data_IF_554755027054
#
_entry.id   IF_554755027054
#
_cell.length_a   1.000
_cell.length_b   1.000
_cell.length_c   1.000
_cell.angle_alpha   90.00
_cell.angle_beta   90.00
_cell.angle_gamma   90.00
#
_symmetry.space_group_name_H-M   'P 1'
#
loop_
_entity.id
_entity.type
_entity.pdbx_description
1 polymer ?
#
# COMPACT_ATOMS: atom_id res chain seq x y z
N UNK A 1 43.62 31.96 37.95
CA UNK A 1 43.83 32.31 36.86
C UNK A 1 43.95 31.19 35.68
N UNK A 2 43.46 31.48 35.13
CA UNK A 2 43.46 31.84 33.44
C UNK A 2 44.41 30.74 32.74
N UNK A 3 43.26 30.09 31.97
CA UNK A 3 43.84 29.17 30.39
C UNK A 3 45.06 28.56 30.08
N UNK A 4 45.12 27.91 29.79
CA UNK A 4 44.71 26.91 28.27
C UNK A 4 45.97 26.38 27.88
N UNK A 5 45.84 25.29 26.40
CA UNK A 5 46.31 24.98 25.77
C UNK A 5 46.06 23.67 25.21
N UNK A 6 44.78 24.15 24.10
CA UNK A 6 44.51 23.34 22.80
C UNK A 6 45.84 22.80 22.50
N UNK A 7 46.38 20.68 21.70
CA UNK A 7 46.27 20.67 21.25
C UNK A 7 46.03 19.41 20.35
N UNK A 8 45.33 19.41 19.00
CA UNK A 8 44.57 18.44 18.59
C UNK A 8 45.91 17.65 17.57
N UNK A 9 45.34 16.35 17.46
CA UNK A 9 46.11 15.55 16.47
C UNK A 9 45.46 13.98 16.75
N UNK A 10 44.84 13.22 15.96
CA UNK A 10 44.76 13.52 14.36
C UNK A 10 43.70 12.64 14.05
N UNK A 11 43.38 12.84 12.85
CA UNK A 11 41.85 11.79 12.04
C UNK A 11 42.98 10.98 11.47
N UNK A 12 42.56 9.64 11.20
CA UNK A 12 42.82 8.81 10.19
C UNK A 12 41.68 7.88 9.47
N UNK A 13 41.34 9.01 8.43
CA UNK A 13 41.18 8.66 7.44
C UNK A 13 41.38 7.43 6.56
N UNK A 14 40.09 6.69 6.49
CA UNK A 14 39.76 5.81 5.48
C UNK A 14 38.91 6.62 4.64
N UNK A 15 39.06 6.99 3.70
CA UNK A 15 38.01 7.72 2.56
C UNK A 15 37.96 6.35 1.60
N UNK A 16 37.39 5.75 1.37
CA UNK A 16 37.02 4.26 0.13
C UNK A 16 36.01 5.34 -0.73
N UNK A 17 36.75 5.36 -1.62
CA UNK A 17 36.27 6.21 -2.96
C UNK A 17 35.79 4.99 -3.39
N UNK A 18 34.18 5.03 -4.02
CA UNK A 18 33.61 4.57 -4.41
C UNK A 18 33.62 5.78 -5.65
N UNK A 19 34.05 6.40 -6.81
CA UNK A 19 33.71 7.28 -8.36
C UNK A 19 32.74 6.24 -9.03
N UNK A 20 31.41 6.83 -8.59
CA UNK A 20 30.45 7.00 -9.11
C UNK A 20 30.00 7.88 -10.35
N UNK A 21 30.12 8.24 -11.42
CA UNK A 21 29.43 9.44 -12.12
C UNK A 21 28.17 9.44 -12.32
N UNK A 22 27.61 10.45 -11.62
CA UNK A 22 26.56 10.66 -11.56
C UNK A 22 26.34 11.94 -12.31
N UNK A 23 26.18 11.82 -13.55
CA UNK A 23 25.93 13.50 -14.62
C UNK A 23 24.14 13.55 -14.56
N UNK A 24 24.62 14.47 -13.69
CA UNK A 24 23.09 15.40 -13.42
C UNK A 24 23.60 16.49 -14.69
N UNK A 25 22.25 16.07 -15.41
CA UNK A 25 22.08 17.57 -16.30
C UNK A 25 21.62 18.67 -14.90
N UNK A 26 22.40 19.31 -15.32
CA UNK A 26 22.02 20.79 -14.59
C UNK A 26 20.56 21.65 -15.91
N UNK A 27 19.07 21.36 -15.63
CA UNK A 27 18.65 21.93 -16.59
C UNK A 27 17.50 22.70 -15.35
N UNK A 28 18.45 24.18 -14.68
CA UNK A 28 17.49 25.05 -13.96
C UNK A 28 16.89 25.70 -14.55
N UNK A 29 15.41 25.36 -14.68
CA UNK A 29 14.50 26.24 -15.63
C UNK A 29 13.67 26.87 -14.07
N UNK A 30 14.04 28.14 -13.89
CA UNK A 30 13.25 28.45 -12.73
C UNK A 30 11.95 28.64 -12.89
N UNK A 31 11.02 27.86 -12.01
CA UNK A 31 9.75 27.93 -11.65
C UNK A 31 9.19 29.48 -11.74
N UNK A 32 8.57 30.21 -12.68
CA UNK A 32 8.02 31.67 -12.42
C UNK A 32 6.96 31.14 -11.82
N UNK A 33 6.36 32.04 -10.88
CA UNK A 33 4.82 31.60 -10.35
C UNK A 33 4.60 32.49 -11.39
N UNK A 34 2.76 31.52 -12.19
CA UNK A 34 1.85 32.09 -12.78
C UNK A 34 1.25 33.46 -12.45
N UNK A 35 1.16 34.32 -13.31
CA UNK A 35 0.72 35.77 -12.87
C UNK A 35 -0.90 35.53 -12.76
N UNK A 36 -1.43 36.73 -12.87
CA UNK A 36 -2.64 36.69 -12.36
C UNK A 36 -3.73 36.87 -13.36
N UNK A 37 -2.96 36.63 -15.06
CA UNK A 37 -4.20 37.25 -16.21
C UNK A 37 -4.61 35.68 -16.20
N UNK A 38 -4.40 34.75 -15.94
CA UNK A 38 -5.48 33.65 -16.82
C UNK A 38 -6.62 33.22 -15.90
N UNK A 39 -7.52 34.59 -15.44
CA UNK A 39 -8.57 34.34 -14.47
C UNK A 39 -9.54 34.76 -15.19
N UNK A 40 -9.65 35.53 -16.79
CA UNK A 40 -10.59 36.48 -17.71
C UNK A 40 -10.93 36.19 -18.76
N UNK A 41 -10.13 34.61 -19.34
CA UNK A 41 -10.52 34.67 -20.94
C UNK A 41 -11.94 33.38 -20.83
N UNK A 42 -12.16 32.85 -19.60
CA UNK A 42 -13.74 32.21 -19.19
C UNK A 42 -14.86 32.35 -19.52
N UNK A 43 -14.89 33.84 -20.40
CA UNK A 43 -16.12 34.82 -20.05
C UNK A 43 -16.68 35.27 -20.95
N UNK A 44 -16.56 34.96 -22.25
CA UNK A 44 -17.16 35.65 -23.35
C UNK A 44 -16.96 34.43 -24.78
N UNK A 45 -17.52 33.64 -25.46
CA UNK A 45 -18.55 32.60 -26.09
C UNK A 45 -19.58 32.38 -26.01
N UNK A 46 -20.34 32.77 -25.36
CA UNK A 46 -21.56 32.05 -25.44
C UNK A 46 -22.51 32.82 -26.83
N UNK A 47 -22.35 32.04 -27.95
CA UNK A 47 -23.87 32.33 -28.91
C UNK A 47 -23.58 31.51 -29.92
N UNK A 48 -24.75 30.83 -30.89
CA UNK A 48 -24.40 30.21 -32.07
C UNK A 48 -23.72 28.62 -31.99
N UNK A 49 -24.21 27.65 -31.72
CA UNK A 49 -23.83 26.12 -32.13
C UNK A 49 -25.31 25.74 -32.97
N UNK A 50 -24.99 26.03 -34.16
CA UNK A 50 -26.15 25.30 -35.19
C UNK A 50 -26.13 23.56 -34.96
N UNK A 51 -27.61 23.47 -35.41
CA UNK A 51 -27.76 21.87 -34.73
C UNK A 51 -27.09 20.96 -36.51
N UNK A 52 -26.01 20.12 -36.33
CA UNK A 52 -25.58 19.19 -36.93
C UNK A 52 -26.76 18.43 -37.28
N UNK A 53 -27.02 17.92 -38.59
CA UNK A 53 -28.38 17.33 -39.21
C UNK A 53 -27.90 15.36 -38.69
N UNK A 54 -28.92 14.80 -37.97
CA UNK A 54 -28.68 13.43 -37.69
C UNK A 54 -28.73 12.43 -39.24
N UNK A 55 -27.24 11.84 -39.28
CA UNK A 55 -27.34 10.82 -40.19
C UNK A 55 -28.19 9.43 -39.26
N UNK A 56 -28.87 9.04 -39.63
CA UNK A 56 -29.45 7.40 -39.46
C UNK A 56 -28.14 6.63 -39.52
N UNK A 57 -27.81 5.96 -38.37
CA UNK A 57 -27.35 5.01 -38.42
C UNK A 57 -28.34 3.98 -37.48
N UNK A 58 -28.53 3.21 -37.98
CA UNK A 58 -28.97 1.84 -37.39
C UNK A 58 -28.20 0.66 -37.62
N UNK A 59 -27.39 0.45 -36.44
CA UNK A 59 -27.12 -0.39 -36.20
C UNK A 59 -27.60 -0.78 -34.03
N UNK A 60 -28.64 -0.70 -34.05
CA UNK A 60 -28.92 -1.25 -32.68
C UNK A 60 -28.30 -2.69 -32.46
N UNK A 61 -27.11 -2.51 -32.17
CA UNK A 61 -26.98 -4.03 -31.74
C UNK A 61 -27.38 -4.29 -30.21
N UNK A 62 -28.46 -5.31 -29.90
CA UNK A 62 -28.83 -5.48 -28.84
C UNK A 62 -27.79 -5.69 -27.66
N UNK A 63 -27.21 -4.40 -26.60
CA UNK A 63 -26.58 -4.54 -25.69
C UNK A 63 -27.90 -4.81 -25.08
N UNK A 64 -27.93 -5.91 -24.26
CA UNK A 64 -29.23 -6.67 -23.49
C UNK A 64 -28.30 -5.50 -22.41
N UNK A 65 -29.45 -5.14 -21.92
CA UNK A 65 -29.95 -4.28 -20.39
C UNK A 65 -29.66 -5.41 -19.54
N UNK A 66 -28.87 -5.22 -19.14
CA UNK A 66 -28.02 -6.48 -17.47
C UNK A 66 -27.98 -5.11 -17.37
N UNK A 67 -28.81 -4.49 -16.32
CA UNK A 67 -28.51 -4.20 -15.08
C UNK A 67 -27.34 -5.12 -13.85
N UNK A 68 -26.40 -5.54 -15.14
CA UNK A 68 -26.04 -6.34 -14.06
C UNK A 68 -24.71 -5.49 -13.26
N UNK A 69 -24.26 -5.68 -11.77
CA UNK A 69 -23.24 -4.96 -11.45
C UNK A 69 -22.50 -5.64 -12.11
N UNK A 70 -21.23 -4.42 -12.41
CA UNK A 70 -19.81 -4.69 -12.77
C UNK A 70 -19.26 -5.61 -11.92
N UNK A 71 -18.56 -6.81 -11.99
CA UNK A 71 -17.77 -7.55 -10.78
C UNK A 71 -16.75 -6.86 -10.30
N UNK A 72 -15.67 -6.40 -11.17
CA UNK A 72 -14.70 -5.17 -11.31
C UNK A 72 -14.71 -4.25 -10.49
N UNK A 73 -16.06 -3.51 -10.71
CA UNK A 73 -16.16 -2.46 -9.63
C UNK A 73 -17.06 -3.05 -8.23
N UNK A 74 -17.90 -3.88 -7.97
CA UNK A 74 -18.14 -4.60 -6.96
C UNK A 74 -16.89 -5.03 -5.95
N UNK A 75 -15.89 -5.86 -6.99
CA UNK A 75 -14.57 -5.95 -6.05
C UNK A 75 -13.65 -4.48 -5.59
N UNK A 76 -13.64 -3.73 -6.47
CA UNK A 76 -13.08 -2.14 -6.44
C UNK A 76 -13.55 -1.80 -4.76
N UNK A 77 -15.14 -1.77 -4.72
CA UNK A 77 -15.42 -1.20 -3.61
C UNK A 77 -15.15 -1.98 -2.83
N UNK A 78 -15.42 -3.49 -2.51
CA UNK A 78 -15.04 -4.33 -1.58
C UNK A 78 -13.07 -4.14 -0.80
N UNK A 79 -12.44 -4.11 -1.62
CA UNK A 79 -11.31 -3.79 -1.45
C UNK A 79 -10.88 -2.31 -0.66
N UNK A 80 -11.54 -1.30 -1.16
CA UNK A 80 -11.79 -0.22 -1.01
C UNK A 80 -11.93 -0.32 0.80
N UNK A 81 -13.35 -1.05 1.09
CA UNK A 81 -13.98 -1.26 2.58
C UNK A 81 -13.26 -1.75 3.11
N UNK A 82 -12.69 -2.84 2.41
CA UNK A 82 -11.66 -3.61 3.63
C UNK A 82 -10.23 -2.74 4.44
N UNK A 83 -9.98 -1.84 3.52
CA UNK A 83 -8.82 -1.07 3.73
C UNK A 83 -9.08 -0.32 4.65
N UNK A 84 -10.26 0.17 4.40
CA UNK A 84 -10.83 0.81 5.25
C UNK A 84 -10.88 0.47 6.93
N UNK A 85 -11.19 -0.77 6.86
CA UNK A 85 -11.50 -1.21 7.91
C UNK A 85 -10.29 -1.52 8.68
N UNK A 86 -8.86 -1.87 8.05
CA UNK A 86 -7.67 -2.51 8.75
C UNK A 86 -6.88 -1.08 8.57
N UNK A 87 -7.51 0.25 7.88
CA UNK A 87 -6.30 1.59 8.45
C UNK A 87 -7.19 2.22 9.96
N UNK A 88 -8.73 1.93 10.02
CA UNK A 88 -8.84 2.35 11.61
C UNK A 88 -8.31 1.03 12.83
N UNK A 89 -8.55 0.24 12.24
CA UNK A 89 -8.08 -0.90 13.63
C UNK A 89 -6.29 -1.02 13.59
N UNK A 90 -5.20 -0.62 12.75
CA UNK A 90 -3.97 0.04 12.87
C UNK A 90 -3.94 1.29 13.51
N UNK A 91 -4.44 2.09 13.30
CA UNK A 91 -4.90 3.38 13.90
C UNK A 91 -5.06 3.50 15.24
N UNK A 92 -5.82 2.39 15.32
CA UNK A 92 -6.30 1.99 16.93
C UNK A 92 -5.02 1.44 17.72
N UNK A 93 -4.73 0.62 17.32
CA UNK A 93 -2.99 -0.25 17.76
C UNK A 93 -2.14 0.67 17.76
N UNK A 94 -1.65 1.66 16.65
CA UNK A 94 -0.74 2.52 16.92
C UNK A 94 -0.65 3.33 17.93
N UNK A 95 -1.84 4.09 18.67
CA UNK A 95 -1.71 4.71 20.03
C UNK A 95 -1.29 3.72 21.26
N UNK A 96 -1.25 2.34 20.82
CA UNK A 96 -0.95 1.57 22.14
C UNK A 96 0.17 0.90 21.91
N UNK A 97 0.63 0.91 20.95
CA UNK A 97 1.83 0.42 20.29
C UNK A 97 2.92 0.32 21.15
N UNK A 98 3.13 1.34 21.78
CA UNK A 98 4.54 1.51 22.80
C UNK A 98 4.68 1.31 24.05
N UNK A 99 3.35 0.37 24.63
CA UNK A 99 2.81 -0.07 25.86
C UNK A 99 2.47 -1.78 25.49
N UNK A 100 2.67 -2.66 24.40
CA UNK A 100 2.64 -3.39 24.13
C UNK A 100 3.87 -4.80 24.14
N UNK A 101 3.09 -5.54 25.19
CA UNK A 101 4.31 -6.83 25.84
C UNK A 101 3.79 -7.68 25.20
N UNK A 102 4.83 -9.00 25.51
CA UNK A 102 4.29 -9.90 24.85
C UNK A 102 3.00 -10.98 25.88
N UNK A 103 2.98 -9.88 27.35
CA UNK A 103 2.20 -10.35 28.08
C UNK A 103 0.73 -9.71 27.94
N UNK A 104 0.67 -8.59 27.22
CA UNK A 104 -0.39 -7.98 26.86
C UNK A 104 -1.17 -8.31 25.73
N UNK A 105 -2.91 -8.22 26.29
CA UNK A 105 -3.65 -9.04 24.92
C UNK A 105 -3.84 -8.40 23.63
N UNK A 106 -3.27 -7.32 24.32
CA UNK A 106 -3.11 -6.34 22.66
C UNK A 106 -2.20 -7.09 21.56
N UNK A 107 -1.51 -8.28 22.22
CA UNK A 107 -0.72 -8.83 21.02
C UNK A 107 -1.43 -9.73 20.52
N UNK A 108 -2.55 -10.64 20.76
CA UNK A 108 -3.02 -11.62 20.37
C UNK A 108 -4.22 -10.73 18.76
N UNK A 109 -4.52 -9.39 19.13
CA UNK A 109 -5.53 -8.16 18.42
C UNK A 109 -4.81 -8.52 17.03
N UNK A 110 -3.08 -7.84 17.37
CA UNK A 110 -1.56 -7.62 17.06
C UNK A 110 -1.61 -8.76 15.59
N UNK A 111 -1.70 -10.08 16.26
CA UNK A 111 -1.15 -10.79 15.58
C UNK A 111 -2.31 -11.56 14.75
N UNK A 112 -3.67 -11.37 15.39
CA UNK A 112 -4.88 -11.28 14.58
C UNK A 112 -5.17 -10.67 13.60
N UNK A 113 -4.64 -9.18 13.86
CA UNK A 113 -4.79 -7.83 12.36
C UNK A 113 -3.51 -8.72 11.68
N UNK A 114 -2.52 -8.82 11.70
CA UNK A 114 -1.76 -9.64 11.09
C UNK A 114 -1.92 -10.73 10.29
N UNK A 115 -2.61 -11.79 10.48
CA UNK A 115 -3.02 -12.63 9.67
C UNK A 115 -4.32 -12.60 8.96
N UNK A 116 -5.24 -11.62 9.29
CA UNK A 116 -6.46 -11.37 8.88
C UNK A 116 -5.97 -10.48 7.54
N UNK A 117 -5.01 -9.29 7.68
CA UNK A 117 -4.46 -8.26 6.68
C UNK A 117 -4.07 -9.14 5.25
N UNK A 118 -3.18 -10.25 5.67
CA UNK A 118 -2.54 -10.79 4.54
C UNK A 118 -3.59 -12.19 4.01
N UNK A 119 -4.35 -12.92 4.54
CA UNK A 119 -5.42 -13.52 4.07
C UNK A 119 -6.05 -12.97 3.46
N UNK A 120 -6.90 -11.79 3.49
CA UNK A 120 -7.71 -10.67 2.71
C UNK A 120 -7.03 -10.31 1.71
N UNK A 121 -5.49 -9.73 1.66
CA UNK A 121 -4.86 -9.54 0.97
C UNK A 121 -4.64 -10.42 -0.23
N UNK A 122 -4.48 -11.79 -0.08
CA UNK A 122 -4.41 -12.92 -1.12
C UNK A 122 -5.62 -13.10 -1.31
N UNK A 123 -7.01 -13.13 -0.89
CA UNK A 123 -8.15 -13.20 -0.67
C UNK A 123 -8.34 -12.24 -1.99
N UNK A 124 -8.30 -11.07 -2.16
CA UNK A 124 -8.33 -10.28 -3.49
C UNK A 124 -7.57 -10.83 -4.55
N UNK A 125 -5.99 -10.94 -4.20
CA UNK A 125 -5.33 -11.46 -5.32
C UNK A 125 -5.69 -12.89 -5.91
N UNK A 126 -6.06 -13.44 -6.17
CA UNK A 126 -7.00 -14.47 -6.08
C UNK A 126 -8.32 -14.30 -6.66
N UNK A 127 -8.81 -13.73 -6.05
CA UNK A 127 -10.04 -13.03 -6.72
C UNK A 127 -9.54 -12.23 -8.28
N UNK A 128 -8.66 -11.07 -8.38
CA UNK A 128 -8.25 -10.60 -9.46
C UNK A 128 -7.65 -11.73 -10.67
N UNK A 129 -7.01 -12.62 -9.97
CA UNK A 129 -6.44 -13.55 -11.25
C UNK A 129 -7.68 -14.60 -11.41
N UNK A 130 -8.79 -14.54 -11.05
CA UNK A 130 -9.82 -14.97 -11.29
C UNK A 130 -10.61 -14.79 -12.37
N UNK A 131 -10.78 -13.17 -12.16
CA UNK A 131 -11.45 -12.25 -13.24
C UNK A 131 -10.42 -12.19 -14.46
N UNK A 132 -9.26 -12.10 -14.53
CA UNK A 132 -8.16 -12.04 -15.57
C UNK A 132 -8.55 -13.16 -16.33
N UNK A 133 -8.86 -14.66 -15.70
CA UNK A 133 -8.95 -15.80 -16.72
C UNK A 133 -10.31 -16.23 -17.13
N UNK A 134 -11.10 -15.36 -17.01
CA UNK A 134 -12.72 -15.88 -17.49
C UNK A 134 -12.89 -14.16 -18.08
N UNK A 135 -11.95 -13.72 -18.10
CA UNK A 135 -12.64 -12.19 -19.03
C UNK A 135 -13.31 -11.23 -17.94
N UNK A 136 -12.88 -10.02 -18.84
CA UNK A 136 -13.92 -8.68 -17.58
C UNK A 136 -14.95 -8.53 -18.02
N UNK A 137 -15.60 -8.93 -18.99
CA UNK A 137 -16.90 -8.80 -19.13
C UNK A 137 -17.56 -7.58 -19.87
N UNK A 138 -16.60 -6.59 -19.78
CA UNK A 138 -16.48 -5.00 -19.81
C UNK A 138 -15.42 -4.15 -21.21
N UNK A 139 -15.80 -3.08 -21.54
CA UNK A 139 -14.96 -2.72 -22.33
C UNK A 139 -13.16 -2.59 -21.57
N UNK A 140 -12.50 -2.57 -22.34
CA UNK A 140 -10.93 -2.37 -21.78
C UNK A 140 -10.39 -1.08 -21.15
N UNK A 141 -11.15 -0.16 -21.78
CA UNK A 141 -10.77 0.85 -20.64
C UNK A 141 -11.28 1.18 -19.50
N UNK A 142 -12.42 0.63 -19.29
CA UNK A 142 -13.36 0.79 -17.36
C UNK A 142 -12.48 -0.35 -17.18
N UNK A 143 -12.08 -2.13 -17.62
CA UNK A 143 -11.23 -2.75 -16.96
C UNK A 143 -10.04 -1.88 -16.36
N UNK A 144 -9.19 -1.14 -17.46
CA UNK A 144 -7.69 -0.94 -16.80
C UNK A 144 -8.30 0.20 -15.73
N UNK A 145 -9.44 0.96 -15.79
CA UNK A 145 -9.34 2.09 -14.52
C UNK A 145 -9.72 1.54 -13.37
N UNK A 146 -10.77 0.26 -13.31
CA UNK A 146 -10.95 -0.54 -12.09
C UNK A 146 -9.70 -1.33 -11.30
N UNK A 147 -8.82 -1.90 -12.40
CA UNK A 147 -7.79 -2.69 -12.14
C UNK A 147 -7.16 -1.57 -11.65
N UNK A 148 -6.75 -0.61 -12.02
CA UNK A 148 -5.69 0.33 -11.44
C UNK A 148 -6.05 0.80 -10.12
N UNK A 149 -7.81 1.25 -9.66
CA UNK A 149 -8.57 1.42 -8.41
C UNK A 149 -7.93 0.23 -7.61
N UNK A 150 -8.41 -1.04 -7.81
CA UNK A 150 -8.08 -2.24 -7.11
C UNK A 150 -6.62 -2.45 -6.64
N UNK A 151 -5.44 -2.27 -8.08
CA UNK A 151 -4.48 -2.31 -7.39
C UNK A 151 -3.71 -1.38 -6.65
N UNK A 152 -3.97 -0.13 -6.49
CA UNK A 152 -3.70 1.35 -5.70
C UNK A 152 -4.69 0.41 -4.19
N UNK A 153 -5.20 -0.03 -3.77
CA UNK A 153 -5.82 0.04 -3.01
C UNK A 153 -5.27 -1.31 -2.24
N UNK A 154 -4.81 -2.51 -2.83
CA UNK A 154 -3.92 -3.46 -2.85
C UNK A 154 -2.42 -3.07 -2.31
N UNK A 155 -1.77 -2.34 -3.09
CA UNK A 155 -0.51 -1.67 -2.63
C UNK A 155 -0.57 -1.25 -1.10
N UNK A 156 -1.61 -0.19 -0.59
CA UNK A 156 -1.78 -0.10 0.18
C UNK A 156 -2.37 -1.07 1.40
N UNK A 157 -3.07 -2.02 1.11
CA UNK A 157 -3.20 -2.83 1.96
C UNK A 157 -1.85 -3.68 2.42
N UNK A 158 -1.31 -4.20 1.62
CA UNK A 158 0.56 -4.74 1.93
C UNK A 158 1.02 -3.71 2.32
N UNK A 159 1.22 -2.14 2.38
CA UNK A 159 1.65 -1.22 2.97
C UNK A 159 1.38 -1.51 4.61
N UNK A 160 0.25 -1.31 4.91
CA UNK A 160 -0.59 -1.62 6.07
C UNK A 160 -0.04 -2.87 6.89
N UNK A 161 -0.07 -4.25 6.00
CA UNK A 161 0.31 -5.04 6.32
C UNK A 161 2.20 -5.21 6.89
N UNK A 162 3.00 -4.89 5.98
CA UNK A 162 4.46 -3.64 6.31
C UNK A 162 4.30 -3.67 7.83
N UNK A 163 3.52 -2.35 8.10
CA UNK A 163 3.60 -1.82 9.43
C UNK A 163 3.25 -2.61 10.48
N UNK A 164 1.97 -3.79 10.78
CA UNK A 164 1.53 -4.52 11.67
C UNK A 164 2.43 -5.12 11.89
N UNK A 165 3.42 -5.90 10.68
CA UNK A 165 4.60 -6.64 10.69
C UNK A 165 5.69 -6.14 11.77
N UNK A 166 6.17 -4.44 11.81
CA UNK A 166 7.01 -3.69 12.06
C UNK A 166 6.24 -3.73 13.41
N UNK A 167 5.38 -3.64 13.70
CA UNK A 167 4.40 -3.45 15.38
C UNK A 167 4.81 -4.98 16.10
N UNK A 168 4.47 -6.58 15.80
CA UNK A 168 4.96 -7.14 15.80
C UNK A 168 6.19 -7.78 16.19
N UNK A 169 6.99 -7.20 15.78
CA UNK A 169 8.76 -7.70 15.66
C UNK A 169 9.20 -6.86 16.50
N UNK A 170 8.46 -5.82 17.15
CA UNK A 170 8.93 -4.93 18.35
C UNK A 170 8.73 -5.84 19.90
N UNK A 171 7.90 -6.45 19.34
CA UNK A 171 7.41 -6.87 20.81
C UNK A 171 7.92 -8.47 20.60
N UNK A 172 8.95 -8.95 19.47
CA UNK A 172 9.48 -10.31 19.57
C UNK A 172 9.05 -11.12 18.47
N UNK A 173 7.72 -10.89 17.94
CA UNK A 173 7.01 -12.03 16.98
C UNK A 173 7.75 -11.65 15.65
N UNK A 174 8.28 -12.38 15.22
CA UNK A 174 8.60 -12.46 13.68
C UNK A 174 8.02 -12.32 13.15
N UNK A 175 7.63 -12.44 11.41
CA UNK A 175 6.75 -13.44 10.61
C UNK A 175 6.98 -14.62 10.61
N UNK A 176 8.01 -15.48 10.47
CA UNK A 176 8.09 -16.58 10.34
C UNK A 176 7.72 -17.01 11.90
N UNK A 177 8.06 -16.75 13.03
CA UNK A 177 7.50 -17.44 14.00
C UNK A 177 6.21 -17.44 14.09
N UNK A 178 4.94 -15.95 13.47
CA UNK A 178 3.76 -15.88 13.60
C UNK A 178 3.54 -17.23 13.13
N UNK A 179 4.06 -17.44 11.72
CA UNK A 179 3.77 -18.54 10.76
C UNK A 179 3.73 -19.90 11.30
N UNK A 180 4.89 -19.97 11.88
CA UNK A 180 5.37 -21.26 13.07
C UNK A 180 3.99 -21.47 14.27
N UNK A 181 3.93 -20.38 14.98
CA UNK A 181 2.58 -20.43 16.06
C UNK A 181 1.05 -20.84 15.10
N UNK A 182 0.98 -20.38 14.17
CA UNK A 182 0.10 -20.39 13.30
C UNK A 182 -0.69 -21.86 12.69
N UNK A 183 0.57 -22.44 12.13
CA UNK A 183 0.41 -23.53 11.52
C UNK A 183 0.97 -25.14 11.86
N UNK A 184 1.69 -24.92 13.57
CA UNK A 184 2.18 -25.57 14.20
C UNK A 184 1.37 -26.39 15.41
N UNK A 185 0.98 -27.66 15.23
CA UNK A 185 0.49 -28.19 16.79
C UNK A 185 1.43 -27.54 18.09
N UNK A 186 0.42 -27.78 19.05
CA UNK A 186 0.90 -27.12 20.23
C UNK A 186 1.93 -28.14 21.27
N UNK A 187 2.17 -29.42 20.55
CA UNK A 187 3.41 -30.32 20.82
C UNK A 187 4.43 -29.93 20.08
N UNK A 188 4.52 -29.44 18.74
CA UNK A 188 5.62 -29.39 17.87
C UNK A 188 6.25 -28.09 18.87
N UNK A 189 5.19 -26.71 18.93
CA UNK A 189 5.95 -25.55 19.61
C UNK A 189 6.62 -25.87 20.89
N UNK A 190 6.20 -26.42 21.92
CA UNK A 190 6.94 -27.19 23.24
C UNK A 190 7.75 -27.99 22.80
N UNK A 191 7.96 -28.77 21.74
CA UNK A 191 9.19 -29.28 21.14
C UNK A 191 10.62 -28.31 20.88
N UNK A 192 9.83 -26.96 20.00
CA UNK A 192 10.82 -26.32 19.92
C UNK A 192 11.22 -25.11 20.65
N UNK A 193 10.33 -25.01 21.40
CA UNK A 193 10.95 -23.94 22.72
C UNK A 193 11.82 -24.94 23.85
N UNK A 194 11.48 -25.96 24.21
CA UNK A 194 12.58 -27.05 25.22
C UNK A 194 14.08 -27.35 24.23
N UNK A 195 14.15 -27.05 23.03
CA UNK A 195 15.27 -27.13 21.98
C UNK A 195 15.59 -25.67 22.11
N UNK A 196 15.17 -24.83 22.27
CA UNK A 196 16.16 -23.40 22.24
C UNK A 196 16.40 -23.21 23.40
N UNK A 197 15.97 -23.94 24.43
CA UNK A 197 16.27 -23.68 26.02
C UNK A 197 17.90 -24.39 26.65
N UNK A 198 17.77 -25.64 25.46
CA UNK A 198 19.18 -26.11 26.04
C UNK A 198 20.25 -25.90 24.78
N UNK A 199 20.19 -25.28 23.58
CA UNK A 199 21.36 -23.93 22.97
C UNK A 199 21.84 -23.30 24.11
N UNK A 200 21.28 -22.65 24.97
CA UNK A 200 21.89 -21.52 25.60
C UNK A 200 22.50 -21.27 26.95
N UNK A 201 22.98 -22.82 26.99
CA UNK A 201 24.10 -23.93 28.12
C UNK A 201 24.90 -24.09 27.98
#
# INVERSE_FOLDING_TARGET
MIFGKKKEKKEDVFKESFDIPIGIPETREEFKPLGEETRQEFKSMSEEILPLPMEEKKKVSELKEGTGRIELEELSQKVENELGKIDRRIKSLEKKADVITIDSQEIVDLIRLYAATNNKFQEFIDEMHRLEGRGWGIDENIAAFYKFRIGKALSNIKRQSIKVEGMCERVGFTPSKIREILDSSIEELVDSLMRQGSRRR
#
